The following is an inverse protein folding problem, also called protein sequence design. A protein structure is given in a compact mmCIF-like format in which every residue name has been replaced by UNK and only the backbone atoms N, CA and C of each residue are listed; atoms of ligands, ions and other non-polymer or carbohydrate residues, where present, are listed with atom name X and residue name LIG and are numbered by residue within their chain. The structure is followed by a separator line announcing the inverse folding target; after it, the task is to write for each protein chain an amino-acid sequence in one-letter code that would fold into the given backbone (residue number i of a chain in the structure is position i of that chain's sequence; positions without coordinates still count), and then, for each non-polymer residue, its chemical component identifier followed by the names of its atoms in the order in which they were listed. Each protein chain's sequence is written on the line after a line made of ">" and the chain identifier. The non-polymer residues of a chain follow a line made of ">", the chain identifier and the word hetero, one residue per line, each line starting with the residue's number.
data_IF_834434950637
#
_entry.id   IF_834434950637
#
_cell.length_a   1.000
_cell.length_b   1.000
_cell.length_c   1.000
_cell.angle_alpha   90.00
_cell.angle_beta   90.00
_cell.angle_gamma   90.00
#
_symmetry.space_group_name_H-M   'P 1'
#
loop_
_entity.id
_entity.type
_entity.pdbx_description
1 polymer ?
#
# COMPACT_ATOMS: atom_id res chain seq x y z
N UNK A 1 -11.93 -41.54 -8.37
CA UNK A 1 -11.95 -40.53 -9.51
C UNK A 1 -12.70 -39.43 -8.89
N UNK A 2 -12.13 -38.02 -9.35
CA UNK A 2 -11.23 -37.46 -10.38
C UNK A 2 -9.77 -37.04 -9.50
N UNK A 3 -8.84 -37.14 -10.06
CA UNK A 3 -7.49 -36.51 -10.32
C UNK A 3 -7.34 -35.23 -10.17
N UNK A 4 -7.55 -34.25 -9.60
CA UNK A 4 -7.54 -33.26 -9.73
C UNK A 4 -6.42 -32.82 -10.34
N UNK A 5 -5.57 -32.99 -11.44
CA UNK A 5 -4.58 -32.72 -11.89
C UNK A 5 -3.84 -31.35 -12.12
N UNK A 6 -3.74 -30.35 -11.38
CA UNK A 6 -2.60 -29.27 -10.78
C UNK A 6 -1.14 -29.06 -12.22
N UNK A 7 -1.56 -29.47 -13.14
CA UNK A 7 -0.34 -28.75 -14.06
C UNK A 7 0.41 -27.02 -14.14
N UNK A 8 0.95 -27.04 -12.74
CA UNK A 8 1.60 -25.73 -12.84
C UNK A 8 1.89 -24.95 -14.07
N UNK A 9 1.83 -25.81 -15.65
CA UNK A 9 2.30 -24.74 -16.59
C UNK A 9 2.04 -23.17 -16.77
N UNK A 10 3.41 -22.15 -16.55
CA UNK A 10 2.59 -20.76 -17.08
C UNK A 10 1.93 -20.75 -18.34
N UNK A 11 2.32 -21.75 -19.31
CA UNK A 11 2.20 -21.67 -20.49
C UNK A 11 0.80 -23.15 -21.15
N UNK A 12 -0.04 -22.23 -22.18
CA UNK A 12 -0.94 -23.39 -22.58
C UNK A 12 -1.21 -23.52 -23.78
N UNK A 13 -1.56 -24.35 -24.66
CA UNK A 13 -2.02 -24.29 -25.85
C UNK A 13 -2.57 -22.99 -26.33
N UNK A 14 -2.27 -22.36 -26.97
CA UNK A 14 -2.63 -20.89 -27.94
C UNK A 14 -4.20 -21.07 -27.98
N UNK A 15 -5.17 -20.06 -27.69
CA UNK A 15 -6.60 -20.04 -28.30
C UNK A 15 -6.95 -19.34 -29.34
N UNK A 16 -7.46 -20.50 -30.29
CA UNK A 16 -7.49 -19.67 -31.76
C UNK A 16 -7.02 -20.41 -32.68
N UNK A 17 -6.92 -20.31 -34.07
CA UNK A 17 -6.99 -21.37 -35.24
C UNK A 17 -5.44 -21.37 -35.09
N UNK A 18 -4.89 -23.09 -35.00
CA UNK A 18 -3.85 -23.49 -34.53
C UNK A 18 -2.35 -23.39 -35.04
N UNK A 19 -2.23 -22.07 -35.70
CA UNK A 19 -1.20 -21.80 -35.99
C UNK A 19 -0.52 -19.93 -35.91
N UNK A 20 -1.21 -19.15 -34.46
CA UNK A 20 -0.74 -18.11 -34.74
C UNK A 20 0.70 -18.26 -34.46
N UNK A 21 2.01 -17.60 -34.69
CA UNK A 21 3.63 -17.65 -34.18
C UNK A 21 3.72 -16.93 -32.93
N UNK A 22 3.80 -17.44 -31.92
CA UNK A 22 4.05 -17.35 -30.60
C UNK A 22 5.53 -16.84 -30.13
N UNK A 23 6.10 -15.90 -29.79
CA UNK A 23 7.68 -16.12 -29.22
C UNK A 23 8.12 -17.42 -28.04
N UNK A 24 6.91 -18.39 -27.43
CA UNK A 24 6.85 -19.34 -26.24
C UNK A 24 7.01 -20.35 -27.55
N UNK A 25 8.28 -21.74 -27.58
CA UNK A 25 7.98 -22.66 -28.28
C UNK A 25 7.84 -24.41 -26.99
N UNK A 26 6.47 -24.84 -27.33
CA UNK A 26 6.83 -26.31 -26.63
C UNK A 26 7.18 -27.10 -27.25
N UNK A 27 8.37 -27.69 -26.44
CA UNK A 27 9.28 -28.66 -27.11
C UNK A 27 9.05 -29.91 -26.44
N UNK A 28 8.82 -31.09 -26.83
CA UNK A 28 8.88 -32.69 -26.56
C UNK A 28 10.00 -33.14 -26.85
N UNK A 29 10.28 -34.31 -26.04
CA UNK A 29 11.72 -34.99 -25.92
C UNK A 29 12.65 -34.10 -26.24
N UNK A 30 12.75 -33.69 -25.01
CA UNK A 30 13.75 -32.09 -24.76
C UNK A 30 13.73 -31.99 -23.20
N UNK A 31 14.69 -32.24 -22.60
CA UNK A 31 14.35 -31.80 -20.67
C UNK A 31 15.49 -32.71 -20.13
N UNK A 32 15.63 -32.23 -19.03
CA UNK A 32 16.26 -32.90 -17.98
C UNK A 32 15.97 -34.61 -18.18
N UNK A 33 15.11 -34.75 -18.10
CA UNK A 33 13.98 -36.80 -17.68
C UNK A 33 15.05 -36.93 -18.89
N UNK A 34 14.99 -36.38 -19.75
CA UNK A 34 16.07 -37.42 -21.27
C UNK A 34 17.48 -36.92 -21.39
N UNK A 35 17.92 -36.07 -20.27
CA UNK A 35 19.39 -36.30 -20.36
C UNK A 35 19.78 -35.29 -20.74
N UNK A 36 18.97 -33.83 -20.89
CA UNK A 36 19.39 -32.71 -21.47
C UNK A 36 19.25 -31.58 -20.68
N UNK A 37 20.18 -30.96 -19.77
CA UNK A 37 20.08 -29.63 -18.72
C UNK A 37 19.47 -28.23 -19.69
N UNK A 38 18.73 -27.65 -19.15
CA UNK A 38 18.22 -26.58 -19.66
C UNK A 38 19.07 -25.91 -20.36
N UNK A 39 20.42 -25.46 -20.11
CA UNK A 39 21.54 -24.77 -20.37
C UNK A 39 21.97 -25.37 -21.83
N UNK A 40 22.17 -26.46 -22.08
CA UNK A 40 22.24 -26.95 -23.32
C UNK A 40 20.68 -27.03 -24.21
N UNK A 41 19.86 -27.15 -23.59
CA UNK A 41 18.40 -26.45 -24.88
C UNK A 41 18.82 -24.90 -24.61
N UNK A 42 19.39 -24.20 -24.52
CA UNK A 42 19.36 -22.59 -24.19
C UNK A 42 20.41 -22.23 -25.01
N UNK A 43 21.56 -22.97 -24.84
CA UNK A 43 22.68 -22.86 -26.46
C UNK A 43 22.10 -23.37 -27.66
N UNK A 44 21.43 -24.16 -27.91
CA UNK A 44 21.13 -25.10 -29.10
C UNK A 44 19.69 -24.24 -29.80
N UNK A 45 19.35 -23.30 -29.19
CA UNK A 45 17.97 -22.47 -29.67
C UNK A 45 18.54 -21.54 -29.59
N UNK A 46 20.00 -20.31 -28.91
CA UNK A 46 20.32 -19.62 -29.19
C UNK A 46 20.75 -18.99 -30.34
N UNK A 47 21.10 -19.84 -31.22
CA UNK A 47 21.62 -19.68 -32.74
C UNK A 47 20.20 -18.98 -33.43
N UNK A 48 18.91 -19.26 -32.92
CA UNK A 48 18.09 -18.27 -33.77
C UNK A 48 17.42 -17.13 -33.81
N UNK A 49 18.06 -16.56 -32.27
CA UNK A 49 17.87 -15.51 -31.26
C UNK A 49 17.99 -15.11 -29.85
N UNK A 50 17.63 -14.58 -29.16
CA UNK A 50 17.92 -13.83 -28.09
C UNK A 50 16.66 -15.16 -27.08
N UNK A 51 17.47 -16.01 -26.35
CA UNK A 51 16.86 -16.46 -25.49
C UNK A 51 16.47 -16.18 -24.22
N UNK A 52 15.16 -15.57 -23.68
CA UNK A 52 14.72 -15.49 -22.37
C UNK A 52 14.77 -16.22 -21.45
N UNK A 53 14.58 -17.55 -21.45
CA UNK A 53 14.67 -18.69 -20.78
C UNK A 53 14.45 -20.05 -21.49
N UNK A 54 14.27 -21.08 -20.33
CA UNK A 54 13.88 -22.49 -20.82
C UNK A 54 13.03 -22.75 -19.56
N UNK A 55 12.02 -23.22 -19.85
CA UNK A 55 11.38 -23.69 -18.50
C UNK A 55 10.74 -25.02 -18.49
N UNK A 56 10.85 -26.28 -17.67
CA UNK A 56 9.60 -27.43 -17.81
C UNK A 56 8.27 -26.90 -18.29
N UNK A 57 7.63 -28.09 -19.14
CA UNK A 57 6.54 -27.84 -19.88
C UNK A 57 5.65 -28.35 -18.78
N UNK A 58 5.74 -29.41 -18.07
CA UNK A 58 5.33 -30.03 -17.12
C UNK A 58 5.90 -31.17 -15.95
N UNK A 59 5.46 -31.82 -15.27
CA UNK A 59 6.39 -32.58 -14.42
C UNK A 59 7.14 -33.69 -15.10
N UNK A 60 7.32 -33.77 -16.45
CA UNK A 60 7.76 -35.47 -16.94
C UNK A 60 8.69 -34.79 -16.66
N UNK A 61 9.67 -33.88 -16.65
CA UNK A 61 10.45 -33.73 -17.07
C UNK A 61 11.43 -33.72 -18.83
N UNK A 62 10.40 -34.94 -19.51
CA UNK A 62 10.93 -34.71 -21.19
C UNK A 62 10.27 -33.89 -22.39
N UNK A 63 9.68 -32.84 -21.21
CA UNK A 63 9.09 -31.71 -22.14
C UNK A 63 9.69 -29.95 -21.53
N UNK A 64 9.61 -29.16 -22.36
CA UNK A 64 10.25 -27.78 -22.13
C UNK A 64 9.33 -26.83 -22.62
N UNK A 65 9.36 -25.23 -22.39
CA UNK A 65 9.33 -23.93 -22.85
C UNK A 65 10.32 -23.87 -23.20
N UNK A 66 10.70 -22.74 -24.45
CA UNK A 66 11.42 -22.42 -24.45
C UNK A 66 11.27 -20.54 -25.10
N UNK A 67 11.70 -19.88 -24.17
CA UNK A 67 10.77 -18.30 -24.02
C UNK A 67 11.92 -18.14 -25.65
N UNK A 68 11.36 -16.83 -26.41
CA UNK A 68 12.52 -15.67 -27.16
C UNK A 68 11.93 -14.65 -27.02
N UNK A 69 13.07 -13.49 -27.30
CA UNK A 69 12.65 -12.28 -26.97
C UNK A 69 11.97 -11.85 -28.03
N UNK A 70 11.35 -12.50 -29.54
CA UNK A 70 11.25 -11.97 -30.44
C UNK A 70 10.34 -13.43 -31.61
N UNK A 71 9.41 -13.30 -31.95
CA UNK A 71 8.31 -13.91 -32.90
C UNK A 71 9.34 -14.74 -33.77
N UNK A 72 10.36 -13.82 -34.57
CA UNK A 72 10.56 -14.58 -35.64
C UNK A 72 11.69 -15.54 -35.59
N UNK A 73 12.37 -15.00 -34.18
CA UNK A 73 13.27 -16.15 -33.40
C UNK A 73 12.43 -17.84 -33.44
N UNK A 74 11.62 -17.78 -32.64
CA UNK A 74 10.78 -18.92 -32.80
C UNK A 74 10.01 -19.19 -33.94
N UNK A 75 9.62 -18.71 -35.22
CA UNK A 75 9.82 -19.25 -36.14
C UNK A 75 10.39 -19.80 -37.09
N UNK A 76 11.73 -19.27 -36.87
CA UNK A 76 13.10 -19.50 -37.54
C UNK A 76 13.30 -21.03 -36.96
N UNK A 77 13.54 -21.38 -35.26
CA UNK A 77 12.99 -22.67 -34.68
C UNK A 77 12.56 -23.84 -35.00
N UNK A 78 11.23 -23.38 -34.89
CA UNK A 78 10.10 -24.41 -35.83
C UNK A 78 10.32 -24.95 -37.23
N UNK A 79 10.77 -24.10 -37.86
CA UNK A 79 10.70 -24.45 -39.21
C UNK A 79 12.00 -25.27 -39.41
N UNK A 80 13.03 -25.06 -38.55
CA UNK A 80 14.57 -26.01 -38.72
C UNK A 80 14.40 -26.86 -37.97
N UNK A 81 13.71 -26.72 -36.71
CA UNK A 81 13.77 -28.11 -35.94
C UNK A 81 12.55 -29.21 -35.29
N UNK A 82 11.61 -29.10 -36.17
CA UNK A 82 10.36 -29.38 -35.74
C UNK A 82 10.36 -30.64 -36.44
N UNK A 83 10.43 -31.67 -36.92
CA UNK A 83 10.50 -32.89 -37.22
C UNK A 83 11.56 -33.43 -37.25
N UNK A 84 12.55 -32.73 -37.29
CA UNK A 84 13.94 -32.99 -37.72
C UNK A 84 15.14 -33.19 -36.60
N UNK A 85 15.91 -34.22 -36.58
CA UNK A 85 16.97 -34.55 -35.59
C UNK A 85 17.86 -33.57 -35.24
N UNK A 86 18.18 -33.25 -33.85
CA UNK A 86 19.09 -32.00 -33.46
C UNK A 86 20.57 -32.74 -33.04
N UNK A 87 21.53 -31.99 -33.99
CA UNK A 87 22.57 -32.52 -33.49
C UNK A 87 23.26 -32.03 -31.81
N UNK A 88 22.87 -31.00 -31.77
CA UNK A 88 22.77 -30.24 -30.48
C UNK A 88 22.67 -31.05 -29.50
N UNK A 89 21.24 -31.80 -29.66
CA UNK A 89 20.91 -31.99 -28.35
C UNK A 89 20.60 -34.27 -28.70
N UNK A 90 21.51 -34.38 -29.28
CA UNK A 90 22.16 -35.93 -29.23
C UNK A 90 21.35 -36.70 -30.54
N UNK A 91 21.42 -35.78 -31.72
CA UNK A 91 20.42 -36.49 -32.65
C UNK A 91 19.03 -36.66 -32.25
N UNK A 92 18.40 -36.03 -31.58
CA UNK A 92 17.11 -36.23 -31.41
C UNK A 92 15.83 -35.25 -32.20
N UNK A 93 15.24 -36.15 -32.24
CA UNK A 93 13.90 -35.77 -33.02
C UNK A 93 12.77 -34.72 -32.22
N UNK A 94 12.76 -33.65 -32.25
CA UNK A 94 12.15 -32.41 -31.42
C UNK A 94 10.80 -32.46 -32.32
N UNK A 95 9.48 -32.36 -30.71
CA UNK A 95 8.50 -32.62 -31.48
C UNK A 95 7.93 -30.81 -31.12
N UNK A 96 7.93 -29.82 -32.13
CA UNK A 96 8.14 -28.23 -31.11
C UNK A 96 6.44 -27.94 -32.21
N UNK A 97 5.58 -26.97 -30.98
CA UNK A 97 4.75 -26.20 -31.29
C UNK A 97 4.32 -25.03 -30.33
N UNK A 98 3.82 -24.07 -30.92
CA UNK A 98 3.78 -22.77 -30.09
C UNK A 98 3.11 -22.90 -29.25
N UNK A 99 3.35 -22.21 -28.22
CA UNK A 99 2.79 -22.09 -26.76
C UNK A 99 2.53 -20.40 -26.39
N UNK A 100 1.38 -20.08 -25.88
CA UNK A 100 0.69 -18.77 -25.13
C UNK A 100 1.19 -18.97 -23.52
N UNK A 101 1.47 -17.78 -22.88
CA UNK A 101 1.01 -17.84 -21.48
C UNK A 101 0.16 -17.67 -21.28
N UNK A 102 -0.22 -18.47 -20.06
CA UNK A 102 -1.76 -18.90 -19.61
C UNK A 102 -2.06 -17.34 -19.35
N UNK A 103 -3.42 -16.63 -20.12
CA UNK A 103 -3.99 -15.43 -19.34
C UNK A 103 -4.33 -15.93 -18.29
N UNK A 104 -4.09 -15.03 -16.86
CA UNK A 104 -4.29 -14.82 -15.36
C UNK A 104 -6.02 -15.38 -15.15
N UNK A 105 -6.04 -16.88 -14.41
CA UNK A 105 -7.56 -17.00 -14.42
C UNK A 105 -7.73 -16.72 -12.99
N UNK A 106 -8.99 -15.88 -12.86
CA UNK A 106 -9.42 -14.82 -11.75
C UNK A 106 -9.91 -16.05 -10.63
N UNK A 107 -9.18 -15.98 -9.95
CA UNK A 107 -9.21 -16.42 -8.56
C UNK A 107 -7.99 -16.03 -7.60
N UNK A 108 -8.28 -15.89 -5.90
CA UNK A 108 -7.78 -14.97 -5.43
C UNK A 108 -6.17 -15.33 -4.93
N UNK A 109 -5.42 -13.86 -5.08
CA UNK A 109 -4.18 -13.83 -4.97
C UNK A 109 -3.49 -14.40 -4.00
N UNK A 110 -2.38 -15.69 -4.24
CA UNK A 110 -0.95 -15.89 -3.80
C UNK A 110 -0.64 -15.49 -2.16
N UNK A 111 -1.04 -16.85 -1.77
CA UNK A 111 -0.22 -17.40 -0.68
C UNK A 111 1.19 -18.20 0.23
N UNK A 112 1.31 -18.32 -1.48
CA UNK A 112 2.28 -19.56 -1.47
C UNK A 112 4.10 -19.20 -0.98
N UNK A 113 4.37 -18.07 -1.93
CA UNK A 113 6.04 -17.53 -1.66
C UNK A 113 6.29 -16.51 -0.83
N UNK A 114 5.45 -16.08 0.40
CA UNK A 114 5.16 -15.41 1.55
C UNK A 114 6.06 -16.21 2.72
N UNK A 115 6.03 -17.86 2.40
CA UNK A 115 6.12 -18.73 3.32
C UNK A 115 7.73 -19.16 4.01
N UNK A 116 8.54 -19.12 2.63
CA UNK A 116 9.50 -19.52 2.30
C UNK A 116 10.45 -18.20 3.04
N UNK A 117 10.55 -17.01 3.11
CA UNK A 117 11.16 -16.26 3.55
C UNK A 117 10.09 -16.04 4.95
N UNK A 118 8.95 -16.52 5.05
CA UNK A 118 9.10 -16.45 6.57
C UNK A 118 8.94 -17.41 7.30
N UNK A 119 9.78 -18.79 6.69
CA UNK A 119 9.83 -19.65 7.47
C UNK A 119 11.25 -19.89 8.27
N UNK A 120 12.43 -18.91 7.65
CA UNK A 120 13.59 -18.73 8.19
C UNK A 120 13.31 -17.97 9.87
N UNK A 121 12.61 -17.15 9.94
CA UNK A 121 12.77 -16.22 10.88
C UNK A 121 11.41 -16.34 11.96
N UNK A 122 10.51 -17.65 11.78
CA UNK A 122 9.72 -18.35 11.95
C UNK A 122 9.96 -19.07 13.60
N UNK A 123 10.89 -19.09 13.57
CA UNK A 123 12.10 -20.11 14.92
C UNK A 123 12.42 -19.08 16.12
N UNK A 124 12.27 -17.94 15.94
CA UNK A 124 13.21 -16.80 16.74
C UNK A 124 11.86 -16.13 17.47
N UNK A 125 10.83 -15.96 17.19
CA UNK A 125 9.18 -15.27 17.55
C UNK A 125 8.87 -16.14 18.29
N UNK A 126 8.06 -15.40 19.86
CA UNK A 126 7.57 -15.79 20.55
C UNK A 126 6.13 -16.39 19.97
N UNK A 127 5.92 -17.42 19.87
CA UNK A 127 4.35 -17.82 19.56
C UNK A 127 3.02 -16.72 20.80
N UNK A 128 2.45 -16.33 19.72
CA UNK A 128 1.11 -15.79 20.25
C UNK A 128 0.84 -16.47 21.22
N UNK A 129 0.66 -15.70 22.33
CA UNK A 129 -0.25 -16.43 23.80
C UNK A 129 -1.80 -15.82 23.91
N UNK A 130 -2.62 -17.03 23.33
CA UNK A 130 -3.81 -16.95 23.45
C UNK A 130 -3.74 -17.49 24.81
N UNK A 131 -4.19 -16.31 25.65
CA UNK A 131 -4.89 -16.37 26.84
C UNK A 131 -6.06 -15.63 27.54
N UNK A 132 -7.09 -16.02 28.19
CA UNK A 132 -8.39 -15.69 28.64
C UNK A 132 -8.49 -14.39 29.21
N UNK A 133 -9.59 -13.45 28.58
CA UNK A 133 -10.24 -12.12 29.07
C UNK A 133 -10.78 -12.24 30.87
N UNK A 134 -10.44 -11.47 31.18
CA UNK A 134 -11.08 -10.59 32.19
C UNK A 134 -10.73 -9.05 32.24
N UNK A 135 -11.99 -8.75 32.05
CA UNK A 135 -11.76 -7.19 32.34
C UNK A 135 -10.96 -6.06 31.60
N UNK A 136 -11.62 -5.15 30.80
CA UNK A 136 -11.40 -4.29 30.55
C UNK A 136 -10.27 -3.50 29.36
N UNK A 137 -10.79 -3.64 28.22
CA UNK A 137 -11.09 -2.36 26.74
C UNK A 137 -9.57 -2.32 26.68
N UNK A 138 -8.73 -3.49 26.91
CA UNK A 138 -7.20 -3.82 26.13
C UNK A 138 -7.71 -4.31 25.10
N UNK A 139 -7.39 -3.58 23.89
CA UNK A 139 -7.31 -3.83 22.24
C UNK A 139 -6.53 -4.78 21.90
N UNK A 140 -6.48 -5.95 21.54
CA UNK A 140 -5.88 -6.96 21.04
C UNK A 140 -4.87 -6.15 20.38
N UNK A 141 -3.00 -6.65 20.60
CA UNK A 141 -2.07 -6.14 19.79
C UNK A 141 -1.53 -7.34 18.86
N UNK A 142 -1.85 -7.62 17.23
CA UNK A 142 -1.13 -8.20 16.73
C UNK A 142 0.40 -8.17 16.31
N UNK A 143 1.08 -9.01 15.97
CA UNK A 143 2.67 -9.18 15.53
C UNK A 143 2.90 -9.45 14.27
N UNK A 144 1.64 -10.31 13.84
CA UNK A 144 1.60 -10.23 11.71
C UNK A 144 0.35 -9.52 11.46
N UNK A 145 0.88 -9.30 9.88
CA UNK A 145 -0.19 -8.45 9.48
C UNK A 145 -1.41 -9.53 9.25
N UNK A 146 -1.18 -10.46 9.42
CA UNK A 146 -1.93 -12.06 9.12
C UNK A 146 -3.24 -11.69 9.74
N UNK A 147 -2.50 -11.49 10.96
CA UNK A 147 -3.59 -11.60 12.53
C UNK A 147 -4.62 -10.20 12.39
N UNK A 148 -4.36 -8.93 11.98
CA UNK A 148 -4.74 -8.11 11.68
C UNK A 148 -6.37 -8.06 10.75
N UNK A 149 -6.50 -9.63 10.18
CA UNK A 149 -7.22 -9.45 8.79
C UNK A 149 -8.13 -8.32 8.41
N UNK A 150 -6.93 -7.22 7.66
CA UNK A 150 -7.07 -5.96 7.15
C UNK A 150 -6.61 -5.96 5.59
N UNK A 151 -6.87 -6.22 4.51
CA UNK A 151 -6.39 -6.16 3.36
C UNK A 151 -5.85 -5.44 3.15
N UNK A 152 -4.60 -5.36 2.38
CA UNK A 152 -3.49 -4.71 2.25
C UNK A 152 -2.44 -3.75 2.80
N UNK A 153 -2.62 -4.45 4.11
CA UNK A 153 -1.89 -4.59 5.18
C UNK A 153 -0.49 -5.71 5.53
N UNK A 154 0.74 -5.20 4.68
CA UNK A 154 1.95 -6.31 5.05
C UNK A 154 3.01 -5.53 5.61
N UNK A 155 3.40 -6.63 6.84
CA UNK A 155 4.39 -6.12 7.60
C UNK A 155 5.86 -6.92 7.74
N UNK A 156 6.96 -6.28 7.00
CA UNK A 156 7.79 -7.71 6.92
C UNK A 156 9.16 -6.66 8.09
N UNK A 157 9.57 -8.25 9.47
CA UNK A 157 10.69 -8.15 9.99
C UNK A 157 11.73 -8.03 9.68
N UNK A 158 12.58 -7.46 10.11
CA UNK A 158 14.53 -7.12 10.24
C UNK A 158 14.55 -7.03 8.39
N UNK A 159 13.55 -6.07 7.95
CA UNK A 159 13.95 -5.48 6.66
C UNK A 159 15.19 -4.98 6.45
N UNK A 160 15.63 -4.31 7.39
CA UNK A 160 17.22 -3.54 7.34
C UNK A 160 17.85 -3.91 8.40
N UNK A 161 19.29 -4.40 8.12
CA UNK A 161 20.29 -4.55 9.29
C UNK A 161 20.30 -3.45 10.02
N UNK A 162 21.07 -3.88 11.10
CA UNK A 162 21.52 -3.04 12.21
C UNK A 162 22.11 -1.79 11.52
N UNK A 163 23.08 -2.16 10.91
CA UNK A 163 24.21 -1.37 10.10
C UNK A 163 23.25 -0.78 9.19
N UNK A 164 22.44 -1.15 8.47
CA UNK A 164 21.80 0.28 7.53
C UNK A 164 20.93 1.20 8.67
N UNK A 165 20.43 0.49 9.49
CA UNK A 165 19.49 1.50 10.68
C UNK A 165 20.61 2.54 11.08
N UNK A 166 22.09 1.98 11.31
CA UNK A 166 22.64 3.01 11.84
C UNK A 166 23.10 4.01 10.69
N UNK A 167 23.73 3.83 9.43
CA UNK A 167 23.61 4.68 8.15
C UNK A 167 22.68 5.65 8.17
N UNK A 168 21.47 5.41 8.01
CA UNK A 168 20.03 6.14 8.09
C UNK A 168 19.87 6.79 9.10
N UNK A 169 19.67 6.54 9.72
CA UNK A 169 20.14 7.80 11.39
C UNK A 169 21.21 8.31 11.70
N UNK A 170 22.48 8.39 11.24
CA UNK A 170 23.31 9.36 10.70
C UNK A 170 23.00 10.17 10.15
N UNK A 171 22.44 9.91 8.98
CA UNK A 171 22.62 10.62 7.63
C UNK A 171 21.14 11.70 8.13
N UNK A 172 20.04 11.29 8.63
CA UNK A 172 19.12 12.10 9.15
C UNK A 172 19.30 12.95 10.15
N UNK A 173 20.35 12.77 11.15
CA UNK A 173 20.62 13.68 12.46
C UNK A 173 21.38 14.58 11.72
N UNK A 174 22.61 14.38 10.93
CA UNK A 174 23.15 15.50 10.29
C UNK A 174 21.94 16.51 8.95
N UNK A 175 21.27 16.03 9.24
CA UNK A 175 19.83 16.98 8.17
C UNK A 175 19.40 18.04 9.07
N UNK A 176 18.93 19.20 8.04
CA UNK A 176 17.87 19.72 8.69
C UNK A 176 16.33 19.54 9.06
N UNK A 177 15.89 19.21 10.13
CA UNK A 177 14.65 19.13 11.32
C UNK A 177 14.06 20.37 10.85
N UNK A 178 12.40 20.10 10.34
CA UNK A 178 11.35 21.12 10.59
C UNK A 178 10.34 20.27 11.62
N UNK A 179 10.50 21.23 13.16
CA UNK A 179 9.79 21.17 14.17
C UNK A 179 8.66 21.15 13.95
N UNK A 180 7.58 20.53 14.42
CA UNK A 180 5.81 20.03 14.76
C UNK A 180 5.45 20.40 15.91
N UNK A 181 4.24 21.16 16.17
CA UNK A 181 3.80 21.24 17.38
C UNK A 181 4.52 19.68 18.55
N UNK A 182 4.59 18.81 18.33
CA UNK A 182 5.00 17.78 19.28
C UNK A 182 6.39 16.90 18.56
N UNK A 183 6.31 17.00 17.70
CA UNK A 183 7.45 15.75 16.64
C UNK A 183 7.81 16.87 15.96
N UNK A 184 9.50 16.10 15.00
CA UNK A 184 9.94 16.47 13.85
C UNK A 184 10.01 15.94 12.93
N UNK A 185 10.31 16.35 11.13
CA UNK A 185 10.11 15.82 10.43
C UNK A 185 11.06 16.19 9.19
N UNK A 186 11.42 15.85 8.38
CA UNK A 186 12.36 16.09 7.12
C UNK A 186 11.50 15.82 5.71
N UNK A 187 11.51 16.22 4.53
CA UNK A 187 10.61 15.88 3.62
C UNK A 187 11.61 15.98 2.61
N UNK A 188 11.66 14.91 1.60
CA UNK A 188 12.00 14.68 0.38
C UNK A 188 11.33 14.42 -1.11
N UNK A 189 11.80 14.17 -2.34
CA UNK A 189 10.58 14.73 -3.51
C UNK A 189 9.88 15.88 -3.20
N UNK A 190 8.64 15.98 -2.74
CA UNK A 190 7.72 16.64 -2.36
C UNK A 190 7.57 17.52 -0.96
N UNK A 191 7.27 18.27 -1.00
CA UNK A 191 6.76 19.23 0.75
C UNK A 191 5.52 18.68 1.07
N UNK A 192 5.47 18.44 2.03
CA UNK A 192 4.42 17.71 2.86
C UNK A 192 3.24 18.53 3.32
N UNK A 193 2.14 18.69 3.03
CA UNK A 193 1.82 20.46 4.15
C UNK A 193 1.03 20.11 5.27
N UNK A 194 1.26 20.38 6.30
CA UNK A 194 0.31 20.36 7.10
C UNK A 194 -0.46 21.20 7.79
N UNK A 195 -0.91 22.29 7.13
CA UNK A 195 -1.59 23.20 7.05
C UNK A 195 -2.79 23.46 5.94
N UNK A 196 -4.00 23.34 7.06
CA UNK A 196 -4.84 23.41 5.95
C UNK A 196 -5.54 24.04 4.92
N UNK A 197 -5.40 24.04 3.62
CA UNK A 197 -6.28 25.24 2.71
C UNK A 197 -7.38 25.19 2.85
N UNK A 198 -8.10 26.12 3.66
CA UNK A 198 -9.27 26.51 3.47
C UNK A 198 -9.45 27.14 1.91
N UNK A 199 -10.03 26.58 1.00
CA UNK A 199 -10.49 27.32 0.03
C UNK A 199 -11.77 27.50 0.42
N UNK A 200 -12.32 28.78 0.72
CA UNK A 200 -13.32 29.96 0.80
C UNK A 200 -13.61 29.67 -0.80
N UNK A 201 -14.30 29.12 -1.29
CA UNK A 201 -15.43 29.07 -2.55
C UNK A 201 -16.43 29.75 -2.35
N UNK A 202 -16.62 31.27 -2.72
CA UNK A 202 -17.34 32.32 -1.81
C UNK A 202 -18.73 31.53 -2.46
N UNK A 203 -19.39 31.38 -1.66
CA UNK A 203 -20.79 31.58 -2.22
C UNK A 203 -21.93 32.13 -1.40
N UNK A 204 -22.00 33.49 -2.31
CA UNK A 204 -22.98 34.61 -1.74
C UNK A 204 -24.45 34.08 -1.47
N UNK A 205 -25.06 33.49 -0.63
CA UNK A 205 -26.42 33.00 -0.64
C UNK A 205 -27.20 34.80 -0.27
N UNK A 206 -28.23 34.61 -1.38
CA UNK A 206 -28.63 35.90 -1.11
C UNK A 206 -30.42 35.90 -0.57
N UNK A 207 -30.28 35.23 0.33
CA UNK A 207 -31.53 35.05 1.48
C UNK A 207 -31.49 35.12 2.74
N UNK A 208 -31.01 36.10 3.42
CA UNK A 208 -30.98 36.49 5.05
C UNK A 208 -32.67 36.49 5.11
N UNK A 209 -33.43 35.96 5.97
CA UNK A 209 -34.12 35.89 7.02
C UNK A 209 -33.54 36.53 8.54
N UNK A 210 -34.15 38.19 8.32
CA UNK A 210 -33.83 38.46 10.13
C UNK A 210 -34.66 37.94 10.98
N UNK A 211 -33.93 37.38 12.23
CA UNK A 211 -34.72 36.63 13.50
C UNK A 211 -34.01 37.74 14.51
N UNK A 212 -34.65 38.48 15.03
CA UNK A 212 -34.75 39.88 15.99
C UNK A 212 -35.25 39.11 17.15
N UNK A 213 -33.94 39.11 17.99
CA UNK A 213 -33.80 38.47 19.45
C UNK A 213 -33.59 39.64 20.25
N UNK A 214 -34.59 39.97 21.60
CA UNK A 214 -34.72 41.32 22.07
C UNK A 214 -33.74 40.77 23.50
N UNK A 215 -32.70 41.74 23.90
CA UNK A 215 -32.06 41.43 25.28
C UNK A 215 -32.78 41.80 26.21
N UNK A 216 -32.61 41.36 27.61
CA UNK A 216 -32.19 42.59 28.32
C UNK A 216 -31.26 42.79 29.52
N UNK A 217 -30.87 43.55 29.87
CA UNK A 217 -29.91 44.63 30.39
C UNK A 217 -28.77 43.60 31.17
N UNK A 218 -27.23 43.71 31.03
CA UNK A 218 -26.44 44.98 31.48
C UNK A 218 -25.97 44.74 32.93
N UNK A 219 -24.37 44.30 32.84
CA UNK A 219 -23.36 45.28 32.99
C UNK A 219 -22.25 44.69 33.05
N UNK A 220 -21.18 45.27 31.86
CA UNK A 220 -19.52 45.16 31.96
C UNK A 220 -18.82 44.57 30.68
N UNK A 221 -18.67 45.84 30.28
CA UNK A 221 -17.19 46.05 29.02
C UNK A 221 -17.12 46.28 28.03
N UNK A 222 -17.27 47.57 27.06
CA UNK A 222 -17.29 47.77 25.62
C UNK A 222 -16.95 46.86 24.84
N UNK A 223 -17.02 47.46 23.30
CA UNK A 223 -16.28 46.74 22.40
C UNK A 223 -16.47 45.41 21.53
N UNK A 224 -17.83 45.16 21.29
CA UNK A 224 -18.08 44.08 20.17
C UNK A 224 -17.88 44.93 19.28
N UNK A 225 -17.63 45.15 18.23
CA UNK A 225 -17.96 45.07 16.36
C UNK A 225 -18.88 43.96 16.59
N UNK A 226 -20.13 44.21 16.38
CA UNK A 226 -21.18 43.79 15.17
C UNK A 226 -20.18 42.96 13.91
N UNK A 227 -19.85 42.06 14.13
CA UNK A 227 -19.31 41.37 12.88
C UNK A 227 -20.07 40.14 12.83
N UNK A 228 -20.84 40.24 11.56
CA UNK A 228 -22.27 39.46 11.04
C UNK A 228 -21.25 37.53 11.13
N UNK A 229 -22.30 37.27 12.42
CA UNK A 229 -22.28 35.45 12.43
C UNK A 229 -22.10 34.78 10.61
N UNK A 230 -21.22 35.18 9.96
CA UNK A 230 -21.31 34.22 8.51
C UNK A 230 -21.54 32.78 9.53
N UNK A 231 -22.84 31.77 9.47
CA UNK A 231 -22.45 30.63 9.75
C UNK A 231 -22.25 30.14 8.15
N UNK A 232 -20.45 29.67 8.24
CA UNK A 232 -20.00 29.21 7.62
C UNK A 232 -20.65 27.40 7.67
N UNK A 233 -21.22 26.54 7.34
CA UNK A 233 -21.29 25.99 6.82
C UNK A 233 -20.43 24.90 6.00
N UNK A 234 -18.93 25.20 6.51
CA UNK A 234 -17.87 24.70 5.91
C UNK A 234 -17.13 23.92 6.28
N UNK A 235 -17.31 22.42 5.70
CA UNK A 235 -16.73 21.57 5.97
C UNK A 235 -15.42 21.68 6.23
N UNK A 236 -14.95 21.63 7.88
CA UNK A 236 -13.25 21.54 7.86
C UNK A 236 -12.68 20.25 7.30
N UNK A 237 -12.10 19.73 6.36
CA UNK A 237 -11.31 18.96 5.86
C UNK A 237 -9.97 18.83 6.20
N UNK A 238 -8.95 18.03 7.31
CA UNK A 238 -8.05 17.97 7.20
C UNK A 238 -7.12 17.61 6.41
N UNK A 239 -6.99 18.02 5.21
CA UNK A 239 -6.20 17.40 4.18
C UNK A 239 -4.46 17.83 4.37
N UNK A 240 -3.70 16.49 4.95
CA UNK A 240 -2.81 16.38 4.57
C UNK A 240 -2.32 16.14 3.82
N UNK A 241 -1.78 17.50 2.62
CA UNK A 241 -1.79 17.06 0.98
C UNK A 241 -0.33 17.82 0.70
N UNK A 242 0.28 17.50 -0.48
CA UNK A 242 1.59 17.49 -1.13
C UNK A 242 1.27 18.41 -1.56
N UNK A 243 1.93 19.73 -1.72
CA UNK A 243 2.40 21.36 -3.46
C UNK A 243 3.36 20.11 -3.38
N UNK A 244 2.02 20.07 -4.94
CA UNK A 244 2.56 19.41 -6.31
C UNK A 244 3.58 20.60 -7.14
N UNK A 245 3.27 21.57 -6.77
CA UNK A 245 3.88 23.14 -6.98
C UNK A 245 5.73 22.84 -6.72
N UNK A 246 5.98 22.25 -5.45
CA UNK A 246 7.01 22.39 -4.65
C UNK A 246 7.83 21.31 -4.63
N UNK A 247 8.19 20.49 -6.13
CA UNK A 247 9.24 19.74 -5.91
C UNK A 247 10.31 20.43 -5.63
N UNK A 248 11.22 19.83 -3.96
CA UNK A 248 12.49 19.66 -3.40
C UNK A 248 13.67 18.82 -3.94
N UNK A 249 13.21 18.18 -5.21
CA UNK A 249 14.62 17.52 -5.70
C UNK A 249 14.35 15.89 -5.83
N UNK A 250 14.98 15.03 -5.85
CA UNK A 250 15.24 13.50 -6.35
C UNK A 250 14.87 12.83 -4.15
N UNK A 251 14.63 11.46 -4.42
CA UNK A 251 14.81 11.32 -3.44
C UNK A 251 16.46 10.66 -3.36
N UNK A 252 17.05 11.06 -1.75
CA UNK A 252 18.14 11.62 -1.30
C UNK A 252 18.95 9.71 -1.40
N UNK A 253 20.19 9.84 -2.41
CA UNK A 253 20.72 8.45 -2.39
C UNK A 253 21.09 7.72 -0.93
N UNK A 254 21.19 8.24 0.26
CA UNK A 254 21.41 7.45 1.50
C UNK A 254 19.81 6.38 1.46
N UNK A 255 18.76 7.04 1.06
CA UNK A 255 18.01 6.00 1.04
C UNK A 255 17.78 4.89 -0.52
N UNK A 256 18.63 4.78 -1.31
CA UNK A 256 18.64 4.07 -2.51
C UNK A 256 18.93 2.57 -2.52
N UNK A 257 19.27 2.03 -1.27
CA UNK A 257 19.04 0.85 -1.17
C UNK A 257 17.83 0.23 -0.46
N UNK A 258 17.05 1.31 0.27
CA UNK A 258 15.84 1.17 0.48
C UNK A 258 14.99 0.73 -0.27
N UNK A 259 15.07 1.66 -1.38
CA UNK A 259 14.26 2.04 -2.60
C UNK A 259 14.68 0.76 -3.64
N UNK A 260 15.74 0.12 -3.83
CA UNK A 260 15.96 -1.23 -4.23
C UNK A 260 15.41 -2.34 -3.72
N UNK A 261 15.28 -2.38 -2.80
CA UNK A 261 14.48 -3.10 -1.68
C UNK A 261 12.58 -3.43 -1.39
N UNK A 262 12.15 -2.14 -1.87
CA UNK A 262 10.61 -1.99 -1.95
C UNK A 262 10.69 -1.98 -3.71
N UNK A 263 11.67 -2.10 -4.88
CA UNK A 263 11.18 -2.22 -5.91
C UNK A 263 11.10 -3.79 -6.24
N UNK A 264 11.69 -4.71 -4.54
CA UNK A 264 11.67 -5.74 -5.52
C UNK A 264 11.23 -6.68 -4.55
N UNK A 265 9.93 -6.17 -3.90
CA UNK A 265 8.77 -6.59 -2.90
C UNK A 265 7.94 -7.31 -3.86
N UNK A 266 7.75 -8.54 -3.85
CA UNK A 266 6.91 -9.57 -4.06
C UNK A 266 5.86 -9.12 -4.04
N UNK A 267 4.94 -9.17 -5.22
CA UNK A 267 3.35 -8.99 -5.61
C UNK A 267 2.90 -7.92 -6.03
N UNK A 268 4.01 -6.70 -6.19
CA UNK A 268 4.12 -5.66 -6.96
C UNK A 268 3.83 -5.82 -8.31
N UNK A 269 2.46 -6.38 -8.89
CA UNK A 269 2.80 -6.91 -10.46
C UNK A 269 2.82 -5.53 -11.54
N UNK A 270 2.73 -4.57 -11.15
CA UNK A 270 2.91 -3.70 -11.97
C UNK A 270 4.06 -2.83 -12.23
N UNK A 271 5.03 -2.82 -13.30
CA UNK A 271 6.22 -1.47 -13.29
C UNK A 271 6.24 -0.22 -13.12
N UNK A 272 5.00 0.11 -13.65
CA UNK A 272 4.57 1.37 -13.12
C UNK A 272 4.27 2.22 -11.90
N UNK A 273 4.26 1.30 -10.83
CA UNK A 273 3.94 1.81 -9.76
C UNK A 273 5.09 1.71 -8.55
N UNK A 274 6.35 1.66 -9.41
CA UNK A 274 7.14 0.92 -7.78
C UNK A 274 8.15 1.76 -7.59
N UNK A 275 8.32 3.28 -8.39
CA UNK A 275 9.39 4.28 -8.27
C UNK A 275 8.05 5.40 -6.76
N UNK A 276 9.03 5.59 -6.19
CA UNK A 276 8.58 6.39 -4.83
C UNK A 276 8.92 7.25 -5.17
N UNK A 277 8.63 8.56 -5.42
CA UNK A 277 9.22 9.94 -5.38
C UNK A 277 9.06 11.01 -4.03
N UNK A 278 8.28 10.46 -2.98
CA UNK A 278 8.10 11.00 -2.06
C UNK A 278 8.62 10.68 -0.75
N UNK A 279 9.13 11.33 0.27
CA UNK A 279 9.58 10.98 1.77
C UNK A 279 9.40 11.47 2.90
N UNK A 280 8.91 11.08 3.89
CA UNK A 280 9.06 11.76 5.00
C UNK A 280 9.42 11.00 5.94
N UNK A 281 10.39 11.63 6.43
CA UNK A 281 11.30 11.18 8.14
C UNK A 281 10.38 11.66 9.05
N UNK A 282 10.06 11.11 9.80
CA UNK A 282 9.24 11.55 11.02
C UNK A 282 10.15 11.25 12.08
N UNK A 283 10.24 11.57 13.38
CA UNK A 283 10.96 11.75 14.76
C UNK A 283 10.25 11.71 15.88
N UNK A 284 9.44 10.88 16.88
CA UNK A 284 8.83 10.88 17.75
C UNK A 284 9.44 10.46 19.01
N UNK A 285 9.56 11.71 19.35
CA UNK A 285 9.92 11.09 21.56
C UNK A 285 9.10 10.49 22.03
N UNK A 286 9.54 10.20 23.01
CA UNK A 286 8.82 9.40 23.96
C UNK A 286 7.62 9.81 24.58
N UNK A 287 6.70 9.01 24.32
CA UNK A 287 5.01 9.53 24.76
C UNK A 287 4.48 10.23 23.45
N UNK A 288 5.14 10.58 22.43
CA UNK A 288 4.56 10.85 21.43
C UNK A 288 3.89 10.36 20.15
N UNK A 289 2.77 10.51 20.08
CA UNK A 289 2.51 9.88 18.44
C UNK A 289 1.63 10.46 17.72
N UNK A 290 0.75 9.54 17.15
CA UNK A 290 0.35 10.61 15.52
C UNK A 290 -1.59 10.67 15.57
N UNK A 291 -2.28 11.67 15.63
CA UNK A 291 -3.81 10.98 15.39
C UNK A 291 -4.06 10.80 14.08
N UNK A 292 -5.49 9.64 14.67
CA UNK A 292 -5.85 9.00 13.81
C UNK A 292 -6.58 9.77 12.06
N UNK A 293 -5.54 8.92 10.88
CA UNK A 293 -5.66 9.96 9.54
C UNK A 293 -5.56 9.06 8.88
N UNK A 294 -6.44 9.21 7.52
CA UNK A 294 -5.57 8.65 6.14
C UNK A 294 -4.80 9.57 5.18
N UNK A 295 -4.12 9.19 4.91
CA UNK A 295 -3.08 9.94 3.73
C UNK A 295 -4.01 10.17 2.44
N UNK A 296 -4.15 11.41 2.41
CA UNK A 296 -4.76 12.21 1.68
C UNK A 296 -4.81 11.30 -0.19
N UNK A 297 -6.09 10.73 -0.52
CA UNK A 297 -6.24 10.08 -1.55
C UNK A 297 -5.66 10.92 -2.65
N UNK A 298 -6.00 12.14 -3.09
CA UNK A 298 -5.55 12.81 -4.08
C UNK A 298 -4.23 13.02 -4.29
N UNK A 299 -3.36 12.91 -3.11
CA UNK A 299 -1.81 13.14 -2.58
C UNK A 299 -0.77 12.00 -3.47
N UNK A 300 -1.35 11.48 -3.33
CA UNK A 300 -0.53 10.31 -3.21
C UNK A 300 -1.26 8.71 -3.92
N UNK A 301 -0.29 7.66 -4.69
CA UNK A 301 -0.70 6.73 -5.08
C UNK A 301 -1.10 5.66 -4.09
N UNK A 302 -1.57 4.14 -4.78
CA UNK A 302 -1.70 3.26 -3.87
C UNK A 302 -0.88 2.57 -2.57
N UNK A 303 0.18 2.57 -2.93
CA UNK A 303 1.53 1.88 -2.47
C UNK A 303 2.01 3.13 -1.37
N UNK A 304 2.06 2.36 -0.08
CA UNK A 304 2.85 3.69 0.88
C UNK A 304 3.69 2.28 2.12
N UNK A 305 4.92 2.73 1.97
CA UNK A 305 5.62 1.83 2.78
C UNK A 305 6.02 2.60 3.86
N UNK A 306 6.15 2.37 5.02
CA UNK A 306 6.81 2.80 6.36
C UNK A 306 7.49 2.06 7.14
N UNK A 307 9.37 2.63 6.83
CA UNK A 307 9.36 1.69 7.75
C UNK A 307 10.10 2.41 9.28
N UNK A 308 10.33 1.29 9.99
CA UNK A 308 10.62 2.27 11.70
C UNK A 308 11.85 1.61 11.93
N UNK A 309 12.66 2.32 12.48
CA UNK A 309 13.63 2.51 13.12
C UNK A 309 14.27 3.30 14.48
N UNK A 310 15.07 2.74 14.96
CA UNK A 310 15.29 3.28 16.11
C UNK A 310 14.49 3.29 17.63
N UNK A 311 13.20 2.65 17.27
CA UNK A 311 12.44 2.39 18.41
C UNK A 311 11.09 1.57 17.94
N UNK A 312 10.26 0.83 18.31
CA UNK A 312 9.19 0.04 18.06
C UNK A 312 8.00 1.23 18.80
N UNK A 313 6.99 0.94 18.38
CA UNK A 313 5.68 1.20 18.86
C UNK A 313 4.32 0.64 18.47
N UNK A 314 3.18 0.64 18.73
CA UNK A 314 2.05 0.04 18.60
C UNK A 314 1.41 0.99 17.35
N UNK A 315 0.95 0.36 16.50
CA UNK A 315 -0.04 1.27 15.71
C UNK A 315 -1.14 0.58 15.67
N UNK A 316 -2.10 1.56 16.05
CA UNK A 316 -3.46 1.43 15.59
C UNK A 316 -4.39 1.49 14.45
N UNK A 317 -5.07 0.63 13.80
CA UNK A 317 -6.05 1.03 12.36
C UNK A 317 -7.62 1.45 12.94
N UNK A 318 -8.13 2.14 12.63
CA UNK A 318 -9.56 2.66 12.40
C UNK A 318 -10.31 2.54 11.51
N UNK A 319 -11.81 1.77 11.74
CA UNK A 319 -12.53 1.85 10.25
C UNK A 319 -13.93 2.37 11.01
N UNK A 320 -14.29 3.53 9.90
CA UNK A 320 -15.65 4.05 10.53
C UNK A 320 -16.63 3.99 9.33
N UNK A 321 -17.41 2.53 9.86
CA UNK A 321 -18.27 2.52 8.90
C UNK A 321 -19.49 3.27 7.30
N UNK A 322 -19.41 4.53 8.14
CA UNK A 322 -20.08 5.81 7.78
C UNK A 322 -19.54 7.03 7.10
N UNK A 323 -17.71 6.68 7.28
CA UNK A 323 -17.11 7.19 6.57
C UNK A 323 -16.15 8.16 7.57
N UNK A 324 -15.52 9.39 7.49
CA UNK A 324 -14.84 9.94 8.52
C UNK A 324 -15.32 10.28 9.70
N UNK A 325 -14.76 10.72 10.74
CA UNK A 325 -15.06 10.66 12.28
C UNK A 325 -15.81 12.28 12.43
N UNK A 326 -16.52 12.28 12.56
CA UNK A 326 -17.82 13.44 12.73
C UNK A 326 -17.56 13.80 13.99
N UNK A 327 -17.20 15.17 14.42
CA UNK A 327 -17.28 15.51 15.80
C UNK A 327 -18.57 15.65 16.02
N UNK A 328 -18.94 15.35 17.35
CA UNK A 328 -20.52 15.17 17.94
C UNK A 328 -20.52 16.90 17.81
N UNK A 329 -21.56 17.44 17.07
CA UNK A 329 -21.78 18.72 16.92
C UNK A 329 -22.22 19.08 18.70
N UNK A 330 -21.23 20.24 18.78
CA UNK A 330 -21.75 20.73 20.16
C UNK A 330 -22.91 21.68 20.09
N UNK A 331 -23.89 21.42 19.81
CA UNK A 331 -25.44 22.00 20.15
C UNK A 331 -25.51 21.24 21.26
N UNK A 332 -24.99 21.58 22.60
CA UNK A 332 -25.75 20.97 23.39
C UNK A 332 -27.38 21.49 23.32
N UNK A 333 -28.24 20.73 24.21
CA UNK A 333 -29.83 20.37 24.23
C UNK A 333 -30.23 19.45 22.78
N UNK A 334 -29.93 18.31 22.72
CA UNK A 334 -30.88 16.83 23.07
C UNK A 334 -29.64 15.74 22.78
N UNK A 335 -29.87 14.99 23.99
CA UNK A 335 -28.88 14.00 23.73
C UNK A 335 -29.75 12.72 23.36
N UNK A 336 -29.85 12.75 21.94
CA UNK A 336 -30.65 11.82 21.21
C UNK A 336 -29.66 10.71 21.32
N UNK A 337 -30.63 9.75 21.40
CA UNK A 337 -29.77 8.03 21.98
C UNK A 337 -28.95 7.05 20.50
N UNK A 338 -28.95 8.74 19.08
CA UNK A 338 -28.28 8.18 17.95
C UNK A 338 -26.69 8.33 18.36
N UNK A 339 -26.50 8.89 19.41
CA UNK A 339 -25.05 9.68 19.18
C UNK A 339 -23.82 8.38 20.25
N UNK A 340 -24.60 7.99 21.00
CA UNK A 340 -24.26 6.85 21.23
C UNK A 340 -23.72 6.01 20.25
N UNK A 341 -24.58 5.35 19.55
CA UNK A 341 -24.48 4.52 18.27
C UNK A 341 -23.59 4.82 17.34
N UNK A 342 -23.34 6.21 17.40
CA UNK A 342 -22.16 6.09 16.02
C UNK A 342 -20.60 5.90 16.88
N UNK A 343 -20.36 6.29 18.14
CA UNK A 343 -19.05 5.66 18.97
C UNK A 343 -19.03 4.30 18.71
N UNK A 344 -20.14 3.53 18.48
CA UNK A 344 -19.77 2.01 18.72
C UNK A 344 -19.85 0.83 18.24
N UNK A 345 -19.31 1.31 16.60
CA UNK A 345 -19.25 1.01 15.41
C UNK A 345 -18.05 1.14 14.82
N UNK A 346 -17.11 1.61 15.62
CA UNK A 346 -15.86 1.56 14.94
C UNK A 346 -14.64 0.37 15.22
N UNK A 347 -14.23 0.10 14.06
CA UNK A 347 -13.72 -1.22 14.23
C UNK A 347 -12.25 -0.68 14.13
N UNK A 348 -11.76 -1.55 15.40
CA UNK A 348 -10.16 -0.74 16.12
C UNK A 348 -9.14 -1.92 15.50
N UNK A 349 -8.36 -2.13 15.46
CA UNK A 349 -7.10 -3.44 15.08
C UNK A 349 -5.87 -2.72 15.10
N UNK A 350 -4.57 -3.59 16.09
CA UNK A 350 -3.22 -2.90 16.38
C UNK A 350 -2.58 -3.90 16.28
N UNK A 351 -0.82 -3.42 15.61
CA UNK A 351 0.10 -4.20 15.29
C UNK A 351 1.24 -3.25 16.14
N UNK A 352 2.15 -4.01 16.64
CA UNK A 352 3.13 -4.29 16.97
C UNK A 352 4.09 -3.51 16.06
N UNK A 353 5.08 -2.52 15.77
CA UNK A 353 5.79 -2.25 14.80
C UNK A 353 6.96 -2.83 15.58
N UNK A 354 7.69 -3.65 15.37
CA UNK A 354 9.38 -3.39 16.11
C UNK A 354 10.17 -2.65 15.18
N UNK A 355 11.55 -2.28 15.68
CA UNK A 355 12.69 -1.42 14.48
C UNK A 355 13.23 -2.78 13.73
N UNK A 356 13.72 -1.80 12.69
CA UNK A 356 13.71 -2.10 11.58
C UNK A 356 12.99 -2.93 10.57
N UNK A 357 11.35 -2.70 10.88
CA UNK A 357 10.60 -3.36 10.31
C UNK A 357 9.49 -2.42 9.06
N UNK A 358 9.45 -2.78 7.84
CA UNK A 358 8.94 -2.30 6.60
C UNK A 358 7.10 -2.70 7.01
N UNK A 359 6.52 -1.86 6.90
CA UNK A 359 4.93 -1.74 6.79
C UNK A 359 4.58 -1.43 5.79
N UNK A 360 4.00 -1.49 4.58
CA UNK A 360 3.06 -1.74 3.49
C UNK A 360 1.84 -1.57 3.81
N UNK A 361 1.18 -0.45 3.26
CA UNK A 361 -0.01 -0.21 3.13
C UNK A 361 -0.64 -0.29 1.71
N UNK A 362 -1.79 -1.05 1.35
CA UNK A 362 -2.17 -0.74 -0.08
C UNK A 362 -3.60 -1.38 -0.41
N UNK A 363 -4.37 -1.27 -1.28
CA UNK A 363 -6.08 -1.10 -1.25
C UNK A 363 -6.80 -0.83 -0.11
N UNK A 364 -7.15 -1.72 0.92
CA UNK A 364 -8.42 -1.12 1.90
C UNK A 364 -7.56 -0.82 2.97
N UNK A 365 -6.17 -1.35 3.38
CA UNK A 365 -5.64 -0.82 4.54
C UNK A 365 -5.10 1.07 4.30
N UNK A 366 -4.54 0.88 3.11
CA UNK A 366 -4.29 2.34 2.41
C UNK A 366 -5.78 3.41 2.31
N UNK A 367 -6.78 2.76 1.82
CA UNK A 367 -7.97 3.97 1.22
C UNK A 367 -8.68 4.02 2.61
N UNK A 368 -9.39 2.95 3.31
CA UNK A 368 -10.66 3.12 4.62
C UNK A 368 -10.52 2.91 5.41
N UNK A 369 -8.82 3.04 6.27
CA UNK A 369 -8.25 2.69 7.99
C UNK A 369 -7.41 3.81 7.53
N UNK A 370 -8.09 4.23 9.29
CA UNK A 370 -7.13 5.55 9.51
C UNK A 370 -5.95 4.78 10.56
N UNK A 371 -5.08 4.97 10.37
CA UNK A 371 -3.50 4.68 11.15
C UNK A 371 -3.41 5.92 11.88
N UNK A 372 -3.07 5.43 12.92
CA UNK A 372 -3.05 5.88 14.51
C UNK A 372 -1.59 5.57 15.45
N UNK A 373 -0.87 6.55 16.01
CA UNK A 373 0.07 5.97 17.17
C UNK A 373 -0.29 6.39 18.42
N UNK A 374 -0.88 6.30 19.31
CA UNK A 374 -0.97 6.34 20.63
C UNK A 374 -0.17 7.22 21.21
N UNK A 375 -0.78 8.14 21.79
CA UNK A 375 0.25 9.25 22.59
C UNK A 375 0.40 8.40 24.33
N UNK A 376 1.46 7.51 23.99
CA UNK A 376 1.67 6.62 25.57
C UNK A 376 3.20 6.67 25.64
N UNK A 377 4.03 6.68 27.04
CA UNK A 377 4.92 5.94 26.73
C UNK A 377 5.04 4.80 27.14
N UNK A 378 4.41 3.68 27.47
CA UNK A 378 3.82 2.46 27.22
C UNK A 378 3.49 1.86 27.09
N UNK A 379 3.58 1.11 25.67
CA UNK A 379 2.73 0.06 24.85
C UNK A 379 2.59 -1.20 25.55
N UNK A 380 1.32 -1.82 25.65
CA UNK A 380 0.82 -3.01 26.76
C UNK A 380 0.59 -3.74 25.57
N UNK A 381 0.86 -5.09 25.37
CA UNK A 381 0.91 -6.42 25.04
C UNK A 381 0.67 -7.50 25.76
N UNK A 382 -1.00 -7.76 25.36
CA UNK A 382 -1.16 -8.87 26.56
C UNK A 382 -0.04 -8.31 28.70
N UNK A 383 0.37 -9.07 28.97
CA UNK A 383 0.69 -8.80 30.13
C UNK A 383 2.10 -7.86 30.35
N UNK A 384 2.56 -8.04 29.20
CA UNK A 384 3.78 -6.99 28.69
C UNK A 384 3.33 -5.71 28.97
N UNK A 385 4.44 -4.97 29.59
CA UNK A 385 4.82 -3.40 29.22
C UNK A 385 5.84 -3.27 28.61
N UNK A 386 5.87 -2.63 27.17
CA UNK A 386 7.09 -2.36 26.78
C UNK A 386 7.58 -1.07 26.95
N UNK A 387 8.39 0.06 27.50
CA UNK A 387 8.81 1.42 27.72
C UNK A 387 9.20 1.21 26.61
N UNK A 388 8.41 2.75 25.20
CA UNK A 388 8.98 3.33 24.76
C UNK A 388 10.34 3.81 24.43
N UNK A 389 11.27 3.57 23.64
CA UNK A 389 12.66 4.08 23.41
C UNK A 389 12.83 5.57 23.85
N UNK A 390 13.66 6.37 24.06
CA UNK A 390 13.65 7.69 23.88
C UNK A 390 13.42 8.18 22.43
N UNK A 391 13.61 7.62 21.36
CA UNK A 391 13.17 8.10 20.00
C UNK A 391 12.63 7.35 19.40
N UNK A 392 12.06 7.14 18.66
CA UNK A 392 11.44 6.64 17.13
C UNK A 392 11.56 7.16 16.07
N UNK A 393 12.08 6.58 15.33
CA UNK A 393 11.92 7.41 13.27
C UNK A 393 11.33 6.31 12.49
N UNK A 394 10.68 7.27 11.53
CA UNK A 394 10.22 6.48 10.73
C UNK A 394 9.98 7.09 9.20
N UNK A 395 10.76 6.39 8.41
CA UNK A 395 10.71 6.62 6.94
C UNK A 395 9.52 6.43 6.38
N UNK A 396 8.79 7.18 5.55
CA UNK A 396 7.54 6.91 4.85
C UNK A 396 7.65 7.07 3.27
N UNK A 397 7.43 6.40 2.30
CA UNK A 397 7.94 6.43 1.33
C UNK A 397 6.89 6.14 0.28
N UNK A 398 6.15 6.99 -0.45
CA UNK A 398 4.94 7.07 -1.23
C UNK A 398 5.39 7.49 -2.79
N UNK A 399 4.39 7.20 -3.86
CA UNK A 399 4.52 7.90 -5.04
C UNK A 399 3.18 8.94 -5.12
N UNK A 400 3.76 10.08 -5.42
CA UNK A 400 2.86 11.31 -5.74
C UNK A 400 1.81 10.91 -6.77
N UNK A 401 0.53 11.37 -6.63
CA UNK A 401 -0.91 11.03 -7.44
C UNK A 401 -0.61 11.93 -8.63
N UNK A 402 -0.74 11.56 -10.12
CA UNK A 402 -0.84 12.21 -10.82
C UNK A 402 -2.50 11.98 -11.47
N UNK A 403 -3.24 13.53 -11.40
CA UNK A 403 -4.56 13.03 -11.69
C UNK A 403 -5.65 12.77 -10.04
N UNK A 404 -6.86 13.13 -10.41
CA UNK A 404 -7.84 12.50 -9.26
C UNK A 404 -8.11 11.19 -8.90
N UNK A 405 -8.15 11.04 -7.90
CA UNK A 405 -8.24 9.72 -7.03
C UNK A 405 -9.51 8.74 -7.14
N UNK A 406 -9.42 7.51 -8.14
CA UNK A 406 -10.62 6.82 -8.15
C UNK A 406 -11.16 5.89 -7.55
N UNK A 407 -10.12 5.54 -6.41
CA UNK A 407 -10.58 4.13 -5.94
C UNK A 407 -12.07 4.08 -5.06
N UNK A 408 -12.36 2.65 -4.97
CA UNK A 408 -13.66 2.04 -4.32
C UNK A 408 -13.97 2.69 -3.47
N UNK A 409 -13.04 2.95 -2.17
CA UNK A 409 -13.51 3.53 -0.97
C UNK A 409 -13.95 5.06 -0.77
N UNK A 410 -15.21 4.99 -2.03
CA UNK A 410 -15.35 6.78 -2.18
C UNK A 410 -16.00 7.66 -0.72
N UNK A 411 -16.37 6.89 0.53
CA UNK A 411 -16.62 7.67 1.60
C UNK A 411 -15.57 8.05 2.28
N UNK A 412 -14.11 7.58 1.98
CA UNK A 412 -13.12 8.43 2.50
C UNK A 412 -12.75 8.71 1.44
N UNK A 413 -12.49 9.31 0.09
CA UNK A 413 -11.60 9.80 -0.98
C UNK A 413 -12.01 11.68 -1.30
N UNK A 414 -11.29 11.81 -0.57
CA UNK A 414 -11.24 13.75 -0.99
C UNK A 414 -11.71 14.11 -2.45
N UNK A 415 -10.82 13.26 -3.61
CA UNK A 415 -11.34 13.22 -4.90
C UNK A 415 -12.28 13.15 -5.31
N UNK A 416 -13.49 12.37 -4.58
CA UNK A 416 -15.11 11.71 -5.16
C UNK A 416 -16.09 12.44 -4.35
N UNK A 417 -15.41 12.89 -2.89
CA UNK A 417 -16.64 13.96 -2.36
C UNK A 417 -16.11 15.16 -2.87
N UNK A 418 -15.48 15.68 -3.23
CA UNK A 418 -15.88 17.04 -3.84
C UNK A 418 -16.63 17.00 -4.94
N UNK A 419 -16.42 16.03 -5.93
CA UNK A 419 -17.32 16.23 -6.93
C UNK A 419 -18.82 15.80 -7.17
N UNK A 420 -19.09 15.38 -5.97
CA UNK A 420 -20.70 15.29 -5.13
C UNK A 420 -20.53 16.80 -4.66
N UNK A 421 -20.81 17.53 -4.11
CA UNK A 421 -21.14 18.40 -3.83
C UNK A 421 -21.19 19.68 -4.89
N UNK A 422 -20.47 19.18 -5.90
CA UNK A 422 -20.62 19.99 -6.93
C UNK A 422 -21.82 19.71 -8.10
N UNK A 423 -22.07 18.24 -7.94
CA UNK A 423 -22.97 17.51 -8.73
C UNK A 423 -24.77 18.49 -8.23
N UNK A 424 -24.71 17.98 -6.59
CA UNK A 424 -26.15 18.91 -6.27
C UNK A 424 -25.98 20.01 -6.46
N UNK A 425 -25.08 21.21 -6.21
CA UNK A 425 -25.05 22.80 -6.51
C UNK A 425 -25.94 22.50 -8.03
N UNK A 426 -25.23 21.51 -9.12
CA UNK A 426 -25.93 21.76 -10.37
C UNK A 426 -27.05 21.41 -10.45
N UNK A 427 -27.62 20.53 -9.73
CA UNK A 427 -29.18 20.45 -9.98
C UNK A 427 -30.62 21.01 -8.90
N UNK A 428 -29.68 22.41 -8.39
CA UNK A 428 -31.04 23.63 -8.00
C UNK A 428 -31.38 24.39 -8.61
N UNK A 429 -30.67 24.93 -10.06
CA UNK A 429 -30.24 25.67 -10.53
C UNK A 429 -31.54 25.38 -11.91
N UNK A 430 -32.04 24.69 -11.81
CA UNK A 430 -32.82 23.87 -13.18
C UNK A 430 -34.43 23.43 -12.13
N UNK A 431 -35.35 24.35 -11.67
CA UNK A 431 -36.58 24.36 -11.53
C UNK A 431 -37.53 25.29 -11.71
N UNK A 432 -38.46 25.80 -13.09
CA UNK A 432 -38.83 26.73 -13.52
C UNK A 432 -39.12 27.67 -12.59
#
# INVERSE_FOLDING_TARGET
>A
MPVIQMSNSRFTKPKGLKHEPTPYLFIANCGPAVGIPFENIESAFSIFGKVIGVHAADETGARVIVCFSEVNAAEAAIKMLNGCPCAELGGRTLHIRYSAIQPPQKQPIAFAYVRDVMQLHMDRLPKALELQVHGDNVLPVSFLASDLDIPGIYLVHDFITLEEEQELLAEVDNRKWINLAKRRVQHYGYEFLYKVNCFLSTYVSPQLRYFSFVKPDSSFWNCLHVKPVLVYSGFISWTRNVDSKQFLGELPYFVSNILQKIASFPGLVDDQNKEMDQLTVNEYPCGVGLSPHIDTHSAFDELIFSLSVAGSCIMEFRRYPLGTWQFPSASVDEINEDSTLLSSNTIRKAIFLPSRSMLLMSGEGRYAWNHYIPHHKVDIIGDKQIRRSSRRVSFTFRKVRQGPCRCAYKQYCDSQQQCRDQQLNSVELFHP
#
